data_IF_210052306413
#
_entry.id   IF_210052306413
#
_cell.length_a   1.000
_cell.length_b   1.000
_cell.length_c   1.000
_cell.angle_alpha   90.00
_cell.angle_beta   90.00
_cell.angle_gamma   90.00
#
_symmetry.space_group_name_H-M   'P 1'
#
loop_
_entity.id
_entity.type
_entity.pdbx_description
1 polymer ?
#
# COMPACT_ATOMS: atom_id res chain seq x y z
N UNK A 1 1.53 30.45 -1.31
CA UNK A 1 1.28 30.58 0.64
C UNK A 1 -0.20 30.05 0.83
N UNK A 2 -0.25 29.55 2.33
CA UNK A 2 -1.55 29.65 2.42
C UNK A 2 -2.23 31.08 2.91
N UNK A 3 -3.51 31.09 2.90
CA UNK A 3 -4.01 32.22 3.34
C UNK A 3 -4.44 31.83 5.29
N UNK A 4 -4.68 31.36 5.75
CA UNK A 4 -5.00 30.51 6.99
C UNK A 4 -4.27 29.33 7.61
N UNK A 5 -3.45 29.08 8.51
CA UNK A 5 -3.47 27.85 9.14
C UNK A 5 -4.06 27.86 10.30
N UNK A 6 -4.05 26.38 10.82
CA UNK A 6 -4.71 25.90 11.72
C UNK A 6 -4.11 24.31 12.81
N UNK A 7 -3.98 24.89 13.78
CA UNK A 7 -2.46 23.91 14.50
C UNK A 7 -3.81 22.80 14.88
N UNK A 8 -2.82 21.63 14.40
CA UNK A 8 -3.64 20.50 14.28
C UNK A 8 -3.23 19.33 15.79
N UNK A 9 -2.32 20.23 15.92
CA UNK A 9 -1.44 19.03 17.28
C UNK A 9 -0.18 19.83 17.55
N UNK A 10 0.62 18.59 17.89
CA UNK A 10 2.02 18.71 18.42
C UNK A 10 2.41 17.75 17.48
N UNK A 11 3.67 17.81 17.01
CA UNK A 11 5.06 17.45 16.22
C UNK A 11 4.71 15.51 15.90
N UNK A 12 4.32 14.76 16.77
CA UNK A 12 4.38 13.57 16.56
C UNK A 12 3.21 13.40 16.03
N UNK A 13 3.05 12.92 14.60
CA UNK A 13 2.40 12.38 13.09
C UNK A 13 0.59 11.77 14.22
N UNK A 14 0.77 10.95 14.74
CA UNK A 14 -0.12 10.34 15.24
C UNK A 14 -1.01 11.07 16.06
N UNK A 15 -0.42 12.13 16.81
CA UNK A 15 -1.57 13.02 17.54
C UNK A 15 -2.11 14.40 16.26
N UNK A 16 -1.93 14.23 15.50
CA UNK A 16 -1.52 15.85 14.32
C UNK A 16 -2.06 15.05 12.76
N UNK A 17 -1.14 14.58 12.06
CA UNK A 17 -1.43 14.44 10.71
C UNK A 17 -1.87 12.90 10.36
N UNK A 18 -1.86 12.26 11.58
CA UNK A 18 -3.02 10.93 11.01
C UNK A 18 -4.08 11.13 11.68
N UNK A 19 -4.78 11.95 12.57
CA UNK A 19 -5.70 12.46 13.39
C UNK A 19 -7.10 12.48 12.74
N UNK A 20 -7.53 11.59 11.94
CA UNK A 20 -8.92 12.08 11.14
C UNK A 20 -9.70 13.18 11.89
N UNK A 21 -10.01 13.20 12.90
CA UNK A 21 -10.86 14.00 13.84
C UNK A 21 -10.01 15.39 13.67
N UNK A 22 -8.85 15.52 13.84
CA UNK A 22 -8.36 16.76 13.64
C UNK A 22 -8.16 17.59 12.82
N UNK A 23 -8.14 16.92 11.53
CA UNK A 23 -8.28 17.42 10.56
C UNK A 23 -9.67 17.58 10.03
N UNK A 24 -10.56 16.71 10.38
CA UNK A 24 -12.01 17.11 10.24
C UNK A 24 -12.38 18.36 10.66
N UNK A 25 -12.24 18.47 12.00
CA UNK A 25 -12.42 19.70 12.82
C UNK A 25 -11.66 20.68 12.20
N UNK A 26 -10.38 21.31 11.83
CA UNK A 26 -9.61 21.69 10.81
C UNK A 26 -10.53 22.45 9.67
N UNK A 27 -11.25 21.56 9.15
CA UNK A 27 -11.79 22.05 7.86
C UNK A 27 -13.31 22.53 8.50
N UNK A 28 -13.76 21.85 9.27
CA UNK A 28 -15.19 22.87 9.90
C UNK A 28 -14.94 24.18 10.25
N UNK A 29 -13.51 24.28 11.25
CA UNK A 29 -13.50 25.24 11.89
C UNK A 29 -13.11 26.79 10.62
N UNK A 30 -12.10 26.31 9.18
CA UNK A 30 -12.14 27.63 8.40
C UNK A 30 -12.80 27.13 7.50
N UNK A 31 -14.80 27.02 7.39
CA UNK A 31 -15.17 26.75 6.47
C UNK A 31 -14.98 26.04 4.87
N UNK A 32 -13.89 25.21 5.04
CA UNK A 32 -13.02 24.09 4.03
C UNK A 32 -14.20 23.16 3.23
N UNK A 33 -14.34 23.61 1.94
CA UNK A 33 -15.40 23.13 0.94
C UNK A 33 -15.08 21.66 0.41
N UNK A 34 -12.89 21.24 0.62
CA UNK A 34 -12.59 20.21 0.34
C UNK A 34 -10.98 20.38 0.80
N UNK A 35 -10.68 19.11 0.48
CA UNK A 35 -9.42 18.65 1.25
C UNK A 35 -8.31 18.24 0.51
N UNK A 36 -7.22 18.27 -0.31
CA UNK A 36 -6.03 18.32 -0.65
C UNK A 36 -4.92 17.66 0.64
N UNK A 37 -5.10 16.09 0.36
CA UNK A 37 -4.56 15.10 1.32
C UNK A 37 -2.81 15.27 1.65
N UNK A 38 -2.66 15.69 0.45
CA UNK A 38 -0.95 16.19 0.20
C UNK A 38 -0.30 14.53 0.04
N UNK A 39 0.30 14.13 0.21
CA UNK A 39 1.09 12.64 -0.33
C UNK A 39 1.66 12.01 1.22
N UNK A 40 1.65 10.95 1.66
CA UNK A 40 1.91 10.25 2.58
C UNK A 40 0.35 10.47 3.35
N UNK A 41 0.90 10.40 4.79
CA UNK A 41 0.31 10.64 6.15
C UNK A 41 -1.77 9.76 5.61
N UNK A 42 -2.55 10.43 5.72
CA UNK A 42 -3.81 10.62 5.35
C UNK A 42 -4.45 10.09 3.96
N UNK A 43 -3.44 10.22 3.17
CA UNK A 43 -3.55 10.46 1.31
C UNK A 43 -3.94 9.27 1.06
N UNK A 44 -3.89 8.06 1.46
CA UNK A 44 -4.12 6.42 1.16
C UNK A 44 -5.04 6.02 2.14
N UNK A 45 -5.46 7.13 2.74
CA UNK A 45 -6.31 6.16 3.93
C UNK A 45 -8.07 6.30 3.52
N UNK A 46 -8.55 5.52 3.00
CA UNK A 46 -9.51 5.42 2.74
C UNK A 46 -11.13 5.34 3.81
N UNK A 47 -10.18 5.31 4.96
CA UNK A 47 -11.17 5.86 6.47
C UNK A 47 -11.84 7.03 6.45
N UNK A 48 -10.06 8.15 6.14
CA UNK A 48 -10.46 9.55 5.91
C UNK A 48 -11.09 10.11 4.57
N UNK A 49 -11.17 9.32 3.66
CA UNK A 49 -12.13 10.03 2.60
C UNK A 49 -13.80 9.80 3.13
N UNK A 50 -13.89 8.71 3.46
CA UNK A 50 -15.20 8.22 3.94
C UNK A 50 -15.86 9.16 5.07
N UNK A 51 -14.71 9.32 6.08
CA UNK A 51 -15.23 10.50 7.41
C UNK A 51 -15.21 11.48 6.64
N UNK A 52 -14.90 12.67 5.46
CA UNK A 52 -14.65 13.37 4.99
C UNK A 52 -16.51 13.86 4.12
N UNK A 53 -16.77 12.31 3.31
CA UNK A 53 -17.70 12.63 2.59
C UNK A 53 -19.26 12.55 3.69
N UNK A 54 -19.28 12.28 4.55
CA UNK A 54 -19.98 11.88 5.91
C UNK A 54 -20.29 13.60 6.18
N UNK A 55 -19.46 14.61 6.34
CA UNK A 55 -18.98 15.95 6.74
C UNK A 55 -19.10 16.69 5.21
N UNK A 56 -19.99 16.41 4.37
CA UNK A 56 -19.86 16.68 3.13
C UNK A 56 -18.55 18.16 2.23
N UNK A 57 -17.45 17.30 2.80
CA UNK A 57 -16.29 18.10 2.49
C UNK A 57 -15.56 17.29 1.18
N UNK A 58 -15.03 17.72 0.41
CA UNK A 58 -14.88 17.08 -0.56
C UNK A 58 -13.52 16.54 -0.62
N UNK A 59 -13.07 15.01 -0.49
CA UNK A 59 -11.78 14.84 -1.02
C UNK A 59 -11.23 14.88 -2.44
N UNK A 60 -10.04 15.67 -2.26
CA UNK A 60 -9.63 15.72 -3.80
C UNK A 60 -8.66 14.58 -4.02
N UNK A 61 -9.13 13.67 -4.75
CA UNK A 61 -8.44 12.25 -5.19
C UNK A 61 -9.91 11.27 -5.56
N UNK A 62 -8.88 10.02 -5.78
CA UNK A 62 -10.00 9.01 -5.80
C UNK A 62 -11.02 9.09 -4.74
N UNK A 63 -11.51 7.95 -5.12
CA UNK A 63 -12.69 7.77 -4.08
C UNK A 63 -12.67 6.30 -3.22
N UNK A 64 -12.95 6.49 -1.81
CA UNK A 64 -12.30 5.63 -1.23
C UNK A 64 -12.26 4.00 -1.54
N UNK A 65 -13.01 2.88 -2.46
CA UNK A 65 -12.87 1.69 -2.83
C UNK A 65 -11.60 1.99 -3.93
N UNK A 66 -11.02 2.75 -4.68
CA UNK A 66 -9.88 2.58 -4.96
C UNK A 66 -8.95 2.45 -4.20
N UNK A 67 -9.05 3.56 -3.72
CA UNK A 67 -8.20 3.78 -2.32
C UNK A 67 -7.45 2.45 -1.59
N UNK A 68 -8.82 1.86 -1.02
CA UNK A 68 -9.11 0.67 -0.39
C UNK A 68 -8.09 -0.70 -1.15
N UNK A 69 -8.99 -0.86 -2.41
CA UNK A 69 -8.28 -2.07 -2.67
C UNK A 69 -6.69 -1.68 -3.40
N UNK A 70 -5.62 -0.47 -3.64
CA UNK A 70 -4.72 -0.67 -4.25
C UNK A 70 -4.11 0.39 -3.49
N UNK A 71 -4.44 0.24 -1.49
CA UNK A 71 -3.57 0.05 -0.63
C UNK A 71 -3.34 -1.16 -0.09
N UNK A 72 -3.92 -2.19 -0.54
CA UNK A 72 -3.87 -3.91 -0.17
C UNK A 72 -2.83 -4.34 -1.30
N UNK A 73 -1.62 -5.14 -1.52
CA UNK A 73 -0.77 -5.59 -2.51
C UNK A 73 -1.52 -6.41 -3.06
N UNK A 74 -2.19 -7.28 -2.39
CA UNK A 74 -2.65 -8.93 -2.62
C UNK A 74 -4.27 -8.30 -3.49
N UNK A 75 -4.98 -7.24 -3.20
CA UNK A 75 -6.11 -6.95 -3.47
C UNK A 75 -5.93 -6.17 -4.79
N UNK A 76 -4.98 -5.17 -5.34
CA UNK A 76 -4.73 -4.56 -6.01
C UNK A 76 -4.00 -5.67 -7.19
N UNK A 77 -3.28 -6.74 -6.55
CA UNK A 77 -2.49 -7.40 -7.59
C UNK A 77 -4.12 -8.52 -8.61
N UNK A 78 -4.89 -8.75 -7.50
CA UNK A 78 -6.35 -9.41 -8.38
C UNK A 78 -6.76 -8.61 -9.42
N UNK A 79 -7.06 -7.45 -8.58
CA UNK A 79 -8.01 -6.15 -9.64
C UNK A 79 -7.25 -5.84 -10.95
N UNK A 80 -5.94 -6.07 -10.81
CA UNK A 80 -5.11 -5.81 -12.02
C UNK A 80 -4.98 -6.88 -12.77
N UNK A 81 -5.11 -8.22 -12.49
CA UNK A 81 -5.14 -9.74 -12.99
C UNK A 81 -6.77 -9.59 -13.94
N UNK A 82 -7.24 -9.41 -13.55
CA UNK A 82 -9.04 -9.09 -13.48
C UNK A 82 -9.19 -7.86 -14.63
N UNK A 83 -8.14 -7.08 -14.94
CA UNK A 83 -8.53 -5.92 -15.66
C UNK A 83 -7.69 -6.03 -17.04
N UNK A 84 -6.55 -7.70 -17.17
CA UNK A 84 -5.62 -7.61 -18.22
C UNK A 84 -4.55 -6.92 -18.13
N UNK A 85 -4.46 -6.32 -17.24
CA UNK A 85 -2.87 -5.82 -16.56
C UNK A 85 -2.00 -7.24 -16.07
N UNK A 86 -0.26 -7.03 -16.91
CA UNK A 86 0.38 -8.14 -16.88
C UNK A 86 0.73 -7.20 -15.29
N UNK A 87 0.81 -8.35 -14.18
CA UNK A 87 1.94 -8.61 -13.21
C UNK A 87 2.90 -9.03 -13.37
N UNK A 88 3.96 -9.21 -12.11
CA UNK A 88 4.70 -10.07 -11.29
C UNK A 88 4.21 -11.32 -11.11
N UNK A 89 4.50 -12.64 -11.66
CA UNK A 89 3.95 -13.69 -11.46
C UNK A 89 4.31 -14.34 -10.38
N UNK A 90 3.25 -14.44 -9.28
CA UNK A 90 3.41 -15.24 -8.13
C UNK A 90 2.04 -15.88 -7.38
N UNK A 91 1.96 -15.85 -6.24
CA UNK A 91 0.66 -16.36 -4.90
C UNK A 91 -0.36 -15.34 -4.83
N UNK A 92 -1.64 -15.66 -5.27
CA UNK A 92 -2.94 -14.71 -5.33
C UNK A 92 -3.51 -14.03 -3.82
N UNK A 93 -2.75 -14.81 -2.95
CA UNK A 93 -2.97 -15.03 -1.56
C UNK A 93 -2.57 -15.21 -0.15
N UNK A 94 -3.19 -15.16 0.76
CA UNK A 94 -2.00 -15.12 2.32
C UNK A 94 -1.83 -16.85 2.35
N UNK A 95 -0.44 -17.13 2.87
CA UNK A 95 0.39 -17.62 3.20
C UNK A 95 0.27 -17.77 4.57
N UNK A 96 0.02 -19.14 4.36
CA UNK A 96 -0.53 -19.65 6.11
C UNK A 96 0.72 -20.52 7.44
N UNK A 97 2.05 -21.17 6.40
CA UNK A 97 2.93 -21.43 6.99
C UNK A 97 4.19 -21.53 6.30
N UNK A 98 5.15 -22.19 6.68
CA UNK A 98 6.19 -21.84 6.40
C UNK A 98 6.35 -23.34 5.01
N UNK A 99 5.52 -23.84 5.08
CA UNK A 99 5.68 -25.52 4.34
C UNK A 99 4.95 -24.86 3.00
N UNK A 100 3.73 -24.46 3.70
CA UNK A 100 2.89 -23.50 2.38
C UNK A 100 3.45 -22.56 1.53
N UNK A 101 4.71 -21.85 2.05
CA UNK A 101 5.78 -21.21 1.02
C UNK A 101 6.58 -21.94 0.59
N UNK A 102 7.37 -22.81 0.81
CA UNK A 102 7.93 -23.79 0.01
C UNK A 102 7.23 -24.34 -1.03
N UNK A 103 6.34 -24.53 -0.97
CA UNK A 103 5.33 -25.28 -2.27
C UNK A 103 5.25 -24.27 -3.13
N UNK A 104 4.49 -23.14 -2.64
CA UNK A 104 4.44 -21.61 -3.69
C UNK A 104 5.47 -21.28 -4.27
N UNK A 105 6.49 -21.54 -3.46
CA UNK A 105 7.91 -20.95 -4.06
C UNK A 105 8.46 -22.28 -5.10
N UNK A 106 8.28 -23.13 -4.89
CA UNK A 106 8.29 -24.36 -6.02
C UNK A 106 8.13 -23.95 -7.35
N UNK A 107 6.50 -23.68 -7.21
CA UNK A 107 5.52 -23.41 -8.02
C UNK A 107 5.84 -22.37 -9.47
N UNK A 108 6.52 -20.98 -8.42
CA UNK A 108 6.79 -19.72 -9.07
C UNK A 108 7.92 -20.31 -9.50
N UNK A 109 9.00 -20.56 -8.95
CA UNK A 109 10.41 -21.07 -9.19
C UNK A 109 11.29 -19.94 -8.93
N UNK A 110 12.61 -20.31 -8.19
CA UNK A 110 13.52 -19.53 -7.68
C UNK A 110 13.95 -18.41 -8.94
N UNK A 111 14.54 -17.20 -8.15
CA UNK A 111 14.69 -16.75 -7.23
C UNK A 111 12.74 -16.21 -6.70
N UNK A 112 12.77 -16.15 -5.98
CA UNK A 112 11.43 -15.55 -4.94
C UNK A 112 11.48 -14.52 -3.61
N UNK A 113 10.23 -13.57 -4.41
CA UNK A 113 10.78 -12.48 -2.85
C UNK A 113 9.28 -12.71 -1.97
N UNK A 114 9.00 -12.94 -0.95
CA UNK A 114 8.36 -12.92 0.18
C UNK A 114 8.04 -11.41 0.71
N UNK A 115 7.26 -10.93 0.60
CA UNK A 115 6.29 -9.64 1.05
C UNK A 115 5.16 -9.55 1.37
N UNK A 116 5.62 -8.63 2.59
CA UNK A 116 4.42 -8.11 3.52
C UNK A 116 2.99 -7.50 2.71
N UNK A 117 1.92 -7.97 2.92
CA UNK A 117 0.88 -7.33 1.81
C UNK A 117 0.37 -5.93 2.38
N UNK A 118 0.47 -5.24 3.59
CA UNK A 118 0.59 -4.01 4.18
C UNK A 118 1.64 -3.18 4.15
N UNK A 119 1.47 -1.47 3.99
CA UNK A 119 2.43 -1.06 4.34
C UNK A 119 3.63 -0.89 2.81
N UNK A 120 4.53 -0.17 2.92
CA UNK A 120 5.18 0.21 1.80
C UNK A 120 7.32 0.10 2.61
N UNK A 121 8.16 0.89 1.88
CA UNK A 121 9.50 1.38 2.13
C UNK A 121 10.00 0.17 2.24
N UNK A 122 10.01 -0.95 1.65
CA UNK A 122 10.96 -2.29 2.03
C UNK A 122 10.82 -3.10 2.73
N UNK A 123 9.89 -2.66 3.83
CA UNK A 123 10.02 -3.47 4.99
C UNK A 123 9.00 -4.51 4.70
N UNK A 124 9.59 -5.56 5.78
CA UNK A 124 8.77 -6.81 5.61
C UNK A 124 9.28 -7.57 4.22
N UNK A 125 9.99 -7.58 3.18
CA UNK A 125 10.54 -8.51 1.61
C UNK A 125 11.58 -8.61 2.50
N UNK A 126 11.80 -10.16 1.21
CA UNK A 126 12.95 -10.99 1.84
C UNK A 126 12.79 -11.81 0.51
N UNK A 127 14.30 -11.82 -0.09
CA UNK A 127 14.51 -12.80 -0.93
C UNK A 127 14.65 -13.96 -0.89
N UNK A 128 14.25 -15.50 -1.15
CA UNK A 128 14.59 -16.75 -1.45
C UNK A 128 15.17 -17.06 -2.98
N UNK A 129 16.26 -17.47 -3.11
CA UNK A 129 16.85 -17.90 -3.79
C UNK A 129 17.11 -19.64 -4.32
N UNK A 130 16.55 -20.10 -2.99
CA UNK A 130 16.62 -21.51 -3.24
C UNK A 130 15.40 -22.11 -1.68
N UNK A 131 14.86 -22.89 -1.61
CA UNK A 131 14.23 -23.72 -1.16
C UNK A 131 14.49 -23.49 0.49
N UNK A 132 16.11 -23.64 1.10
CA UNK A 132 16.10 -23.74 1.98
C UNK A 132 16.24 -22.21 2.61
N UNK A 133 16.36 -21.27 2.16
CA UNK A 133 16.03 -20.16 2.33
C UNK A 133 14.30 -19.46 3.14
N UNK A 134 13.60 -20.34 2.54
CA UNK A 134 12.25 -20.12 2.71
C UNK A 134 11.50 -19.93 4.38
N UNK A 135 12.28 -20.94 4.70
CA UNK A 135 12.04 -20.85 6.49
C UNK A 135 12.19 -19.54 7.17
N UNK A 136 13.46 -19.21 7.06
CA UNK A 136 13.82 -17.95 7.38
C UNK A 136 13.09 -16.67 6.90
N UNK A 137 13.24 -16.43 5.69
CA UNK A 137 12.90 -15.67 5.42
C UNK A 137 11.14 -15.26 5.08
N UNK A 138 10.02 -16.10 5.60
CA UNK A 138 9.10 -16.19 5.63
C UNK A 138 8.87 -15.93 6.89
N UNK A 139 9.82 -16.35 8.08
CA UNK A 139 9.53 -16.12 9.52
C UNK A 139 10.20 -14.70 10.04
N UNK A 140 11.03 -13.94 9.26
CA UNK A 140 11.88 -12.94 9.28
C UNK A 140 10.58 -11.72 8.15
N UNK A 141 10.02 -12.26 7.45
CA UNK A 141 8.96 -11.04 6.59
C UNK A 141 7.72 -11.02 7.52
N UNK A 142 7.27 -11.79 8.27
CA UNK A 142 6.10 -12.21 9.01
C UNK A 142 6.52 -10.83 10.66
N UNK A 143 7.48 -11.34 11.25
CA UNK A 143 7.89 -10.43 12.29
C UNK A 143 8.16 -9.05 11.64
N UNK A 144 8.79 -8.70 10.64
CA UNK A 144 9.00 -7.22 10.54
C UNK A 144 7.78 -6.27 10.05
N UNK A 145 6.67 -7.35 9.12
CA UNK A 145 5.24 -6.74 9.13
C UNK A 145 4.22 -6.80 9.81
N UNK A 146 4.28 -7.78 11.25
CA UNK A 146 3.89 -7.18 12.28
C UNK A 146 4.07 -6.24 12.91
N UNK A 147 5.42 -6.11 13.30
CA UNK A 147 6.04 -4.91 14.29
C UNK A 147 5.62 -3.25 13.53
N UNK A 148 6.02 -3.88 12.15
CA UNK A 148 5.85 -2.13 11.59
C UNK A 148 5.08 -1.86 10.90
N UNK A 149 3.44 -2.90 10.87
CA UNK A 149 2.17 -1.95 9.90
C UNK A 149 1.28 -2.98 10.78
N UNK A 150 1.47 -3.98 12.06
CA UNK A 150 0.49 -4.41 12.89
C UNK A 150 -0.54 -5.54 12.21
N UNK A 151 0.16 -6.07 11.07
CA UNK A 151 -0.53 -7.00 9.73
C UNK A 151 0.76 -8.36 9.67
N UNK A 152 0.52 -9.23 10.03
CA UNK A 152 1.31 -9.92 9.58
C UNK A 152 0.92 -10.80 8.03
N UNK A 153 0.67 -10.84 7.32
CA UNK A 153 0.02 -11.25 6.43
C UNK A 153 1.27 -10.99 5.16
N UNK A 154 1.94 -12.21 4.50
CA UNK A 154 2.53 -12.20 3.55
C UNK A 154 2.16 -12.82 2.38
N UNK A 155 3.11 -12.81 1.11
CA UNK A 155 2.82 -13.19 -0.02
C UNK A 155 3.80 -13.31 -0.73
N UNK A 156 3.63 -14.02 -1.63
CA UNK A 156 4.97 -14.70 -2.84
C UNK A 156 4.97 -14.67 -4.30
N UNK A 157 6.31 -13.86 -4.78
CA UNK A 157 6.37 -13.36 -5.87
C UNK A 157 7.37 -13.73 -6.55
N UNK A 158 7.79 -14.00 -7.80
CA UNK A 158 8.89 -13.86 -8.31
C UNK A 158 9.48 -12.82 -8.43
N UNK A 159 10.94 -13.19 -8.18
CA UNK A 159 12.25 -12.08 -7.81
C UNK A 159 13.05 -11.93 -9.55
N UNK A 160 12.65 -10.79 -10.05
CA UNK A 160 12.59 -9.82 -11.02
C UNK A 160 14.54 -9.87 -11.36
N UNK A 161 15.30 -10.75 -11.69
CA UNK A 161 16.73 -10.37 -12.02
C UNK A 161 17.15 -9.23 -12.78
N UNK A 162 17.70 -8.71 -12.61
CA UNK A 162 18.38 -7.18 -13.51
C UNK A 162 16.75 -6.79 -13.94
N UNK A 163 16.53 -6.33 -13.45
CA UNK A 163 15.06 -5.56 -13.96
C UNK A 163 14.99 -4.20 -14.47
N UNK A 164 14.26 -3.74 -15.71
CA UNK A 164 14.52 -2.35 -16.04
C UNK A 164 13.66 -1.32 -15.43
N UNK A 165 14.30 -0.80 -14.50
CA UNK A 165 13.05 0.08 -13.42
C UNK A 165 12.37 1.31 -14.73
N UNK A 166 11.68 1.56 -15.02
CA UNK A 166 10.88 2.95 -15.55
C UNK A 166 10.35 3.61 -14.47
N UNK A 167 10.24 5.11 -14.54
CA UNK A 167 9.79 5.91 -13.77
C UNK A 167 9.03 7.08 -14.79
N UNK A 168 7.66 7.26 -14.13
CA UNK A 168 7.07 8.12 -14.89
C UNK A 168 6.59 9.25 -13.78
N UNK A 169 6.60 10.58 -14.71
CA UNK A 169 6.47 12.06 -14.01
C UNK A 169 5.25 11.95 -14.29
N UNK A 170 4.57 11.65 -14.98
CA UNK A 170 3.11 11.98 -15.80
C UNK A 170 2.85 11.22 -16.36
N UNK A 171 1.84 10.62 -16.39
CA UNK A 171 -0.03 9.88 -16.80
C UNK A 171 -0.70 10.18 -16.90
N UNK A 172 -0.99 10.24 -18.37
CA UNK A 172 -2.17 10.79 -19.22
C UNK A 172 -3.29 9.55 -19.84
N UNK A 173 -4.46 9.55 -19.19
CA UNK A 173 -5.43 8.44 -20.10
C UNK A 173 -6.34 9.46 -21.36
N UNK A 174 -6.35 8.63 -22.37
CA UNK A 174 -5.71 7.40 -22.90
C UNK A 174 -4.40 7.62 -23.54
N UNK A 175 -3.53 8.43 -23.37
CA UNK A 175 -2.53 8.58 -24.65
C UNK A 175 -1.16 7.44 -24.09
N UNK A 176 -1.41 7.43 -22.98
CA UNK A 176 -0.20 6.63 -22.44
C UNK A 176 -0.14 4.85 -22.66
N UNK A 177 0.11 4.44 -24.15
CA UNK A 177 0.19 3.38 -24.60
C UNK A 177 1.58 2.18 -24.64
N UNK A 178 2.40 2.89 -23.45
CA UNK A 178 3.74 2.10 -23.39
C UNK A 178 3.59 1.87 -22.05
N UNK A 179 3.03 0.35 -21.59
CA UNK A 179 2.69 -0.35 -20.10
C UNK A 179 3.03 -1.63 -20.52
#
# INVERSE_FOLDING_TARGET
MADEAVNIGPAPSTQSYLSIDKIISACKKTNADAVHPGYGFLSENHLFMSSLTKEDITFIGPSAEPIRIMGDKIESKIFAINAGVNTVPGYQDIIKSSEEAVQIANNVGFPVMIKASAGGGGKGMRIAYNEDDIPDAYTSSINEAKSSFGDDRVFIEKFIIKPRPVSYTHLTLPTNREV
#
